data_IF_637608530541
#
_entry.id   IF_637608530541
#
_cell.length_a   1.000
_cell.length_b   1.000
_cell.length_c   1.000
_cell.angle_alpha   90.00
_cell.angle_beta   90.00
_cell.angle_gamma   90.00
#
_symmetry.space_group_name_H-M   'P 1'
#
loop_
_entity.id
_entity.type
_entity.pdbx_description
1 polymer ?
#
# COMPACT_ATOMS: atom_id res chain seq x y z
N UNK A 1 6.73 57.02 -57.12
CA UNK A 1 5.92 55.94 -56.47
C UNK A 1 6.53 55.46 -55.53
N UNK A 2 6.39 55.91 -54.50
CA UNK A 2 6.77 54.91 -52.96
C UNK A 2 5.81 54.56 -52.34
N UNK A 3 5.97 52.89 -52.51
CA UNK A 3 5.48 52.00 -51.59
C UNK A 3 5.73 51.49 -50.12
N UNK A 4 5.37 51.93 -49.44
CA UNK A 4 5.31 52.02 -47.74
C UNK A 4 5.09 50.80 -47.50
N UNK A 5 5.66 50.16 -47.20
CA UNK A 5 5.56 48.51 -46.94
C UNK A 5 5.79 48.53 -45.15
N UNK A 6 4.10 48.75 -44.50
CA UNK A 6 3.90 47.96 -43.32
C UNK A 6 4.05 47.10 -42.78
N UNK A 7 5.04 47.46 -41.82
CA UNK A 7 5.59 45.47 -41.70
C UNK A 7 4.23 45.70 -39.87
N UNK A 8 3.06 44.34 -40.23
CA UNK A 8 2.59 43.84 -39.11
C UNK A 8 2.66 42.67 -38.32
N UNK A 9 3.72 43.93 -37.05
CA UNK A 9 4.05 42.50 -35.98
C UNK A 9 3.17 41.94 -35.13
N UNK A 10 3.06 40.32 -35.81
CA UNK A 10 2.07 39.67 -35.38
C UNK A 10 2.77 39.09 -33.58
N UNK A 11 1.78 40.13 -32.95
CA UNK A 11 2.03 38.99 -31.35
C UNK A 11 1.54 37.85 -31.27
N UNK A 12 2.36 36.67 -31.45
CA UNK A 12 1.71 35.07 -31.30
C UNK A 12 1.57 35.32 -29.46
N UNK A 13 0.27 35.36 -29.54
CA UNK A 13 -0.10 35.10 -27.77
C UNK A 13 0.90 33.62 -27.34
N UNK A 14 1.57 33.13 -26.72
CA UNK A 14 1.92 31.62 -26.57
C UNK A 14 1.23 31.61 -25.18
N UNK A 15 0.11 31.21 -25.30
CA UNK A 15 -1.08 30.49 -24.26
C UNK A 15 -0.26 29.39 -23.89
N UNK A 16 0.29 29.98 -22.72
CA UNK A 16 0.82 29.21 -21.70
C UNK A 16 -0.55 28.03 -20.59
N UNK A 17 -0.29 26.92 -21.30
CA UNK A 17 -1.33 26.12 -20.84
C UNK A 17 -0.50 25.30 -19.35
N UNK A 18 -1.29 25.65 -18.44
CA UNK A 18 -1.02 25.64 -17.18
C UNK A 18 -1.14 24.50 -16.96
N UNK A 19 -0.19 23.68 -16.67
CA UNK A 19 -0.05 22.08 -16.18
C UNK A 19 -0.93 21.66 -15.48
N UNK A 20 -1.44 20.98 -15.55
CA UNK A 20 -2.69 19.99 -14.69
C UNK A 20 -2.04 19.06 -13.63
N UNK A 21 -2.32 19.52 -11.82
CA UNK A 21 -2.42 18.76 -11.31
C UNK A 21 -3.45 17.74 -10.84
N UNK A 22 -3.31 16.57 -9.96
CA UNK A 22 -4.53 15.98 -9.63
C UNK A 22 -4.46 16.08 -8.13
N UNK A 23 -5.40 15.27 -7.77
CA UNK A 23 -5.76 15.46 -5.82
C UNK A 23 -4.51 14.79 -5.10
N UNK A 24 -3.88 14.42 -5.38
CA UNK A 24 -2.24 14.56 -4.93
C UNK A 24 -1.30 15.28 -5.35
N UNK A 25 -1.48 16.41 -6.18
CA UNK A 25 -0.12 17.47 -6.26
C UNK A 25 0.52 16.88 -7.39
N UNK A 26 0.09 15.45 -8.00
CA UNK A 26 1.30 15.06 -8.69
C UNK A 26 0.60 15.50 -10.45
N UNK A 27 1.35 15.85 -11.10
CA UNK A 27 1.61 16.68 -11.69
C UNK A 27 1.12 15.48 -13.46
N UNK A 28 -0.23 16.06 -13.77
CA UNK A 28 -0.60 15.01 -14.93
C UNK A 28 0.20 15.37 -16.37
N UNK A 29 0.42 14.04 -16.30
CA UNK A 29 1.52 13.14 -17.84
C UNK A 29 0.66 14.03 -19.00
N UNK A 30 0.96 14.33 -20.26
CA UNK A 30 0.92 14.71 -21.45
C UNK A 30 0.07 14.03 -21.75
N UNK A 31 -1.92 13.54 -22.96
CA UNK A 31 -2.21 12.95 -23.67
C UNK A 31 -1.21 12.81 -24.73
N UNK A 32 -1.33 11.24 -24.68
CA UNK A 32 -0.75 10.01 -26.13
C UNK A 32 -1.49 9.73 -27.13
N UNK A 33 -1.78 9.75 -27.87
CA UNK A 33 -2.68 9.31 -29.30
C UNK A 33 -3.05 7.83 -29.58
N UNK A 34 -1.74 7.00 -29.17
CA UNK A 34 -1.32 5.60 -29.01
C UNK A 34 -1.38 4.95 -28.06
N UNK A 35 -2.39 3.70 -27.71
CA UNK A 35 -2.06 2.82 -26.81
C UNK A 35 -1.11 1.73 -26.85
N UNK A 36 -0.55 1.00 -25.76
CA UNK A 36 0.77 0.11 -25.90
C UNK A 36 0.79 -1.42 -24.36
N UNK A 37 -0.02 -0.39 -23.78
CA UNK A 37 0.13 -1.47 -22.45
C UNK A 37 -1.50 -2.01 -22.33
N UNK A 38 -1.23 -3.73 -22.51
CA UNK A 38 -2.76 -4.43 -21.95
C UNK A 38 -2.74 -4.31 -20.09
N UNK A 39 -3.54 -2.85 -20.02
CA UNK A 39 -3.98 -2.30 -18.88
C UNK A 39 -3.94 -3.56 -17.32
N UNK A 40 -5.02 -4.66 -17.51
CA UNK A 40 -5.07 -5.13 -15.78
C UNK A 40 -3.97 -6.44 -16.17
N UNK A 41 -4.10 -7.03 -17.14
CA UNK A 41 -3.12 -8.03 -17.54
C UNK A 41 -1.45 -7.81 -17.34
N UNK A 42 -1.37 -7.10 -17.92
CA UNK A 42 0.84 -5.98 -17.84
C UNK A 42 0.38 -5.88 -16.57
N UNK A 43 -0.12 -4.96 -15.94
CA UNK A 43 -0.27 -4.24 -14.37
C UNK A 43 -0.16 -5.55 -13.45
N UNK A 44 -1.18 -7.01 -13.79
CA UNK A 44 -0.86 -7.72 -12.77
C UNK A 44 0.23 -8.61 -12.63
N UNK A 45 0.32 -8.72 -13.98
CA UNK A 45 1.98 -9.25 -14.04
C UNK A 45 3.23 -8.23 -13.66
N UNK A 46 3.50 -7.22 -14.00
CA UNK A 46 3.82 -6.58 -12.94
C UNK A 46 4.35 -6.39 -11.36
N UNK A 47 3.00 -6.32 -10.93
CA UNK A 47 2.82 -7.15 -9.65
C UNK A 47 3.32 -8.10 -8.92
N UNK A 48 3.05 -9.42 -9.51
CA UNK A 48 3.39 -10.95 -9.85
C UNK A 48 4.83 -10.58 -9.74
N UNK A 49 5.75 -10.05 -10.34
CA UNK A 49 7.02 -9.88 -10.24
C UNK A 49 7.52 -9.51 -9.19
N UNK A 50 7.16 -8.39 -9.03
CA UNK A 50 7.83 -7.38 -7.59
C UNK A 50 7.43 -8.48 -6.72
N UNK A 51 6.32 -9.35 -6.68
CA UNK A 51 5.72 -10.26 -5.33
C UNK A 51 6.84 -11.30 -5.21
N UNK A 52 7.25 -11.62 -6.36
CA UNK A 52 8.11 -12.73 -6.37
C UNK A 52 9.24 -12.28 -5.87
N UNK A 53 10.28 -11.05 -6.32
CA UNK A 53 11.27 -10.53 -6.14
C UNK A 53 11.88 -10.01 -4.61
N UNK A 54 10.80 -9.75 -3.98
CA UNK A 54 10.09 -9.48 -2.50
C UNK A 54 10.20 -10.27 -1.38
N UNK A 55 9.58 -11.74 -2.19
CA UNK A 55 9.15 -12.76 -1.70
C UNK A 55 8.62 -12.86 -0.55
N UNK A 56 7.14 -12.19 -1.11
CA UNK A 56 6.00 -11.26 -0.39
C UNK A 56 4.87 -12.28 -1.44
N UNK A 57 4.20 -13.20 -0.54
CA UNK A 57 3.28 -14.19 -0.81
C UNK A 57 1.88 -13.54 -0.92
N UNK A 58 1.94 -12.12 -1.19
CA UNK A 58 -0.14 -11.24 -0.96
C UNK A 58 -0.62 -11.76 -2.09
N UNK A 59 -1.86 -11.53 -1.91
CA UNK A 59 -2.91 -11.27 -3.80
C UNK A 59 -3.64 -10.22 -3.14
N UNK A 60 -3.23 -9.22 -4.62
CA UNK A 60 -3.53 -8.45 -4.45
C UNK A 60 -5.28 -8.16 -5.75
N UNK A 61 -5.54 -7.71 -5.17
CA UNK A 61 -6.81 -7.41 -6.53
C UNK A 61 -6.59 -6.15 -7.39
N UNK A 62 -5.84 -6.21 -8.46
CA UNK A 62 -5.33 -5.48 -9.78
C UNK A 62 -7.06 -4.64 -10.22
N UNK A 63 -7.36 -3.64 -10.57
CA UNK A 63 -8.24 -3.26 -11.01
C UNK A 63 -7.88 -1.72 -11.97
N UNK A 64 -8.48 -1.88 -13.26
CA UNK A 64 -7.84 -0.49 -14.16
C UNK A 64 -9.49 0.71 -13.31
N UNK A 65 -8.79 1.31 -13.68
CA UNK A 65 -10.32 2.77 -13.49
C UNK A 65 -9.66 3.87 -13.97
N UNK A 66 -9.93 4.08 -15.08
CA UNK A 66 -9.50 5.21 -16.52
C UNK A 66 -10.40 6.51 -15.72
N UNK A 67 -9.75 7.77 -15.77
CA UNK A 67 -10.43 9.32 -15.73
C UNK A 67 -9.74 9.57 -14.20
N UNK A 68 -9.22 8.75 -13.22
CA UNK A 68 -8.95 9.13 -11.92
C UNK A 68 -7.80 9.69 -11.98
N UNK A 69 -6.38 9.77 -13.43
CA UNK A 69 -5.50 10.37 -13.57
C UNK A 69 -4.53 10.06 -12.73
N UNK A 70 -4.41 8.88 -11.80
CA UNK A 70 -3.89 8.42 -10.72
C UNK A 70 -3.94 6.68 -10.51
N UNK A 71 -2.59 6.50 -9.70
CA UNK A 71 -3.00 5.29 -9.16
C UNK A 71 -2.87 5.14 -7.97
N UNK A 72 -3.95 4.21 -7.19
CA UNK A 72 -3.92 4.24 -5.97
C UNK A 72 -3.79 2.77 -5.02
N UNK A 73 -3.27 2.82 -3.86
CA UNK A 73 -3.23 1.48 -2.47
C UNK A 73 -5.07 1.45 -1.86
N UNK A 74 -5.50 0.76 -2.35
CA UNK A 74 -6.46 0.71 -0.94
C UNK A 74 -6.98 -0.78 -0.55
N UNK A 75 -7.60 -0.51 0.61
CA UNK A 75 -8.79 -1.82 1.14
C UNK A 75 -10.11 -1.76 1.02
N UNK A 76 -10.83 -2.61 -0.09
CA UNK A 76 -12.01 -2.75 -0.42
C UNK A 76 -13.09 -4.56 -0.08
N UNK A 77 -13.79 -4.05 1.43
CA UNK A 77 -14.10 -5.63 1.87
C UNK A 77 -13.27 -6.77 2.16
N UNK A 78 -11.97 -6.11 2.94
CA UNK A 78 -11.19 -7.07 3.16
C UNK A 78 -10.53 -7.27 2.22
N UNK A 79 -10.37 -7.02 1.23
CA UNK A 79 -9.34 -7.68 0.11
C UNK A 79 -8.12 -6.19 -0.23
N UNK A 80 -7.55 -6.39 -0.13
CA UNK A 80 -6.05 -5.44 -0.85
C UNK A 80 -6.35 -5.16 -2.44
N UNK A 81 -6.42 -4.03 -2.49
CA UNK A 81 -6.65 -3.15 -4.06
C UNK A 81 -5.30 -2.58 -4.34
N UNK A 82 -4.81 -2.50 -5.45
CA UNK A 82 -3.96 -1.24 -6.30
C UNK A 82 -5.26 -1.08 -7.59
N UNK A 83 -5.82 0.33 -7.44
CA UNK A 83 -6.35 0.57 -8.65
C UNK A 83 -5.83 1.83 -9.29
N UNK A 84 -5.81 1.64 -10.75
CA UNK A 84 -4.82 2.81 -11.53
C UNK A 84 -5.72 3.17 -12.85
N UNK A 85 -5.35 3.91 -13.40
CA UNK A 85 -5.74 4.63 -14.94
C UNK A 85 -4.73 4.09 -15.81
N UNK A 86 -5.10 3.60 -16.12
CA UNK A 86 -4.45 2.81 -17.77
C UNK A 86 -3.75 3.86 -18.61
N UNK A 87 -4.24 5.16 -18.60
CA UNK A 87 -3.94 6.24 -19.76
C UNK A 87 -3.25 6.91 -18.89
N UNK A 88 -3.55 6.81 -17.54
CA UNK A 88 -2.41 7.49 -16.81
C UNK A 88 -0.57 7.12 -16.84
N UNK A 89 -0.78 6.35 -16.48
CA UNK A 89 0.20 4.72 -16.60
C UNK A 89 1.06 4.90 -17.87
N UNK A 90 0.46 5.00 -18.99
CA UNK A 90 0.53 5.50 -20.41
C UNK A 90 1.24 6.63 -20.80
N UNK A 91 0.44 7.57 -20.42
CA UNK A 91 0.97 8.80 -20.55
C UNK A 91 2.44 9.22 -19.87
N UNK A 92 2.57 8.83 -18.58
CA UNK A 92 4.14 8.56 -17.78
C UNK A 92 4.92 8.21 -18.67
N UNK A 93 4.77 6.71 -18.98
CA UNK A 93 5.83 6.02 -20.06
C UNK A 93 6.10 6.61 -21.20
N UNK A 94 5.20 7.27 -21.56
CA UNK A 94 5.63 8.38 -22.89
C UNK A 94 6.53 9.42 -22.25
N UNK A 95 5.82 9.73 -21.08
CA UNK A 95 6.31 11.48 -20.60
C UNK A 95 8.08 11.26 -20.10
N UNK A 96 8.03 10.26 -19.35
CA UNK A 96 9.53 9.58 -19.34
C UNK A 96 10.13 8.69 -19.88
N UNK A 97 9.51 8.37 -20.80
CA UNK A 97 9.94 7.84 -22.33
C UNK A 97 10.72 6.36 -21.91
N UNK A 98 10.25 5.99 -21.10
CA UNK A 98 10.23 4.56 -20.31
C UNK A 98 9.58 3.63 -19.37
N UNK A 99 8.98 2.63 -19.82
CA UNK A 99 8.21 1.39 -19.02
C UNK A 99 8.33 1.97 -17.49
N UNK A 100 9.34 1.76 -17.38
CA UNK A 100 9.93 1.91 -15.81
C UNK A 100 9.55 2.92 -14.85
N UNK A 101 8.72 4.04 -15.59
CA UNK A 101 7.62 5.45 -14.98
C UNK A 101 6.68 4.62 -14.38
N UNK A 102 6.01 3.52 -15.25
CA UNK A 102 4.19 3.58 -14.44
C UNK A 102 4.92 2.24 -13.87
N UNK A 103 5.69 1.21 -13.63
CA UNK A 103 6.06 -0.29 -13.16
C UNK A 103 6.31 0.32 -11.41
N UNK A 104 7.43 2.10 -11.48
CA UNK A 104 7.55 2.44 -10.11
C UNK A 104 6.39 2.94 -9.33
N UNK A 105 5.36 3.05 -10.32
CA UNK A 105 4.30 3.95 -9.47
C UNK A 105 3.66 2.81 -9.29
N UNK A 106 3.47 1.49 -9.68
CA UNK A 106 2.54 0.31 -8.98
C UNK A 106 3.69 -0.77 -7.78
N UNK A 107 5.34 -0.28 -8.22
CA UNK A 107 5.93 -1.16 -7.24
C UNK A 107 5.45 0.20 -6.00
N UNK A 108 5.37 1.87 -5.97
CA UNK A 108 4.76 2.80 -4.83
C UNK A 108 3.52 2.51 -3.83
N UNK A 109 2.33 2.18 -4.80
CA UNK A 109 1.41 1.37 -4.24
C UNK A 109 1.16 0.13 -3.72
N UNK A 110 2.21 -0.78 -4.45
CA UNK A 110 2.64 -2.18 -3.55
C UNK A 110 3.28 -1.56 -2.37
N UNK A 111 4.45 -0.87 -2.29
CA UNK A 111 4.83 0.14 -0.76
C UNK A 111 3.78 0.28 -0.14
N UNK A 112 2.71 1.53 -0.04
CA UNK A 112 1.60 1.53 0.40
C UNK A 112 0.73 0.43 1.28
N UNK A 113 0.64 -1.12 0.70
CA UNK A 113 0.50 -2.16 0.93
C UNK A 113 1.30 -2.85 1.86
N UNK A 114 2.91 -2.92 1.83
CA UNK A 114 3.65 -3.69 2.63
C UNK A 114 4.00 -2.93 3.36
N UNK A 115 3.83 -1.93 3.73
CA UNK A 115 4.21 -0.61 4.96
C UNK A 115 2.73 -0.88 5.75
N UNK A 116 1.85 -1.24 5.41
CA UNK A 116 0.46 -0.99 5.90
C UNK A 116 0.31 0.41 6.42
N UNK A 117 -0.10 1.42 5.03
CA UNK A 117 0.07 2.96 4.66
C UNK A 117 -1.72 2.78 5.20
N UNK A 118 -2.32 1.79 4.22
CA UNK A 118 -3.63 1.53 4.15
C UNK A 118 -4.91 1.28 5.18
N UNK A 119 -4.01 0.85 5.99
CA UNK A 119 -4.82 0.07 7.35
C UNK A 119 -5.83 1.30 7.98
N UNK A 120 -4.74 1.88 8.18
CA UNK A 120 -5.63 3.26 9.23
C UNK A 120 -6.60 4.25 8.49
N UNK A 121 -7.48 3.77 7.08
CA UNK A 121 -8.14 4.74 6.52
C UNK A 121 -7.05 5.86 6.02
N UNK A 122 -6.18 6.83 7.26
CA UNK A 122 -5.74 7.45 6.77
C UNK A 122 -5.21 7.43 5.64
N UNK A 123 -5.49 8.86 4.64
CA UNK A 123 -4.49 9.12 3.21
C UNK A 123 -2.95 9.25 3.49
N UNK A 124 -2.15 9.84 2.67
CA UNK A 124 -0.78 10.19 2.44
C UNK A 124 -0.17 11.07 3.41
N UNK A 125 0.66 11.04 3.86
CA UNK A 125 1.46 11.95 4.68
C UNK A 125 3.01 11.87 4.10
N UNK A 126 3.52 12.73 4.92
CA UNK A 126 5.18 12.35 4.33
C UNK A 126 6.17 11.55 4.62
N UNK A 127 6.04 11.26 5.86
CA UNK A 127 6.42 9.69 6.04
C UNK A 127 5.93 8.54 5.27
N UNK A 128 4.45 8.12 5.46
CA UNK A 128 3.55 7.29 4.86
C UNK A 128 4.42 7.03 2.97
N UNK A 129 4.74 8.34 2.43
CA UNK A 129 4.82 8.47 1.15
C UNK A 129 6.27 7.94 0.86
N UNK A 130 7.49 8.92 1.92
CA UNK A 130 8.98 8.34 1.88
C UNK A 130 9.28 6.58 2.31
N UNK A 131 8.29 6.46 2.79
CA UNK A 131 8.50 4.49 3.13
C UNK A 131 7.74 3.84 1.52
N UNK A 132 6.89 4.53 0.85
CA UNK A 132 6.56 3.87 -0.35
C UNK A 132 7.67 3.77 -1.40
N UNK A 133 8.35 4.89 -1.34
CA UNK A 133 9.35 5.48 -2.15
C UNK A 133 10.80 4.56 -2.17
N UNK A 134 10.82 4.69 -0.87
CA UNK A 134 12.05 2.85 -0.26
C UNK A 134 11.61 2.14 -0.87
N UNK A 135 10.39 1.54 -0.69
CA UNK A 135 10.25 0.73 -1.30
C UNK A 135 10.34 0.53 -2.60
N UNK A 136 10.14 1.54 -3.65
CA UNK A 136 9.36 1.66 -5.06
C UNK A 136 11.45 1.09 -5.74
N UNK A 137 12.13 2.26 -5.01
CA UNK A 137 13.30 2.12 -5.35
C UNK A 137 14.07 0.33 -5.24
N UNK A 138 13.40 -0.34 -4.11
CA UNK A 138 14.24 -1.35 -3.44
C UNK A 138 13.54 -2.51 -4.40
N UNK A 139 12.28 -2.27 -4.77
CA UNK A 139 12.17 -3.68 -6.01
C UNK A 139 12.40 -3.39 -7.50
N UNK A 140 12.42 -1.78 -7.71
CA UNK A 140 12.76 -1.35 -9.11
C UNK A 140 14.09 -2.00 -8.99
N UNK A 141 15.14 -1.92 -8.12
CA UNK A 141 16.38 -2.52 -8.43
C UNK A 141 16.17 -3.80 -8.36
N UNK A 142 15.31 -4.65 -7.79
CA UNK A 142 15.53 -6.22 -7.67
C UNK A 142 14.68 -6.47 -9.22
N UNK A 143 14.40 -5.67 -9.54
CA UNK A 143 13.49 -6.14 -11.06
C UNK A 143 14.56 -5.68 -12.18
N UNK A 144 15.55 -5.44 -12.06
CA UNK A 144 16.89 -4.99 -12.56
C UNK A 144 16.82 -3.34 -13.39
N UNK A 145 15.89 -2.35 -13.23
CA UNK A 145 15.83 -1.71 -13.28
C UNK A 145 17.26 -0.41 -13.22
N UNK A 146 17.84 0.60 -13.92
CA UNK A 146 19.02 1.56 -13.35
C UNK A 146 18.30 2.20 -12.28
N UNK A 147 19.01 3.16 -11.76
CA UNK A 147 18.90 4.38 -10.67
C UNK A 147 18.20 5.59 -11.50
N UNK A 148 18.12 5.58 -12.58
CA UNK A 148 17.59 6.86 -13.46
C UNK A 148 16.42 6.12 -13.89
N UNK A 149 16.31 4.97 -14.30
CA UNK A 149 14.73 4.74 -14.75
C UNK A 149 14.20 4.34 -13.35
N UNK A 150 14.67 3.75 -12.32
CA UNK A 150 13.59 4.00 -10.57
C UNK A 150 13.34 5.83 -10.15
N UNK A 151 14.11 6.45 -11.05
CA UNK A 151 13.29 7.73 -10.59
C UNK A 151 13.10 8.02 -11.88
N UNK A 152 12.55 7.83 -13.16
CA UNK A 152 12.25 8.10 -13.84
C UNK A 152 10.62 9.08 -13.42
N UNK A 153 9.54 8.42 -13.13
CA UNK A 153 8.63 9.21 -13.11
C UNK A 153 8.47 9.98 -11.72
N UNK A 154 8.97 10.08 -10.86
CA UNK A 154 9.38 11.60 -9.88
C UNK A 154 10.10 12.49 -10.32
N UNK A 155 10.83 11.77 -11.23
CA UNK A 155 11.34 13.24 -12.32
C UNK A 155 10.84 13.91 -13.10
N UNK A 156 9.46 13.55 -13.29
CA UNK A 156 8.79 14.37 -14.23
C UNK A 156 7.31 14.71 -13.59
N UNK A 157 6.83 13.72 -12.54
CA UNK A 157 5.71 14.38 -11.82
C UNK A 157 5.37 14.69 -10.29
N UNK A 158 6.60 14.81 -10.13
CA UNK A 158 6.53 15.11 -8.45
C UNK A 158 6.73 16.80 -8.34
N UNK A 159 6.03 17.31 -7.79
CA UNK A 159 6.20 18.77 -7.47
C UNK A 159 7.28 19.08 -6.65
N UNK A 160 8.10 19.99 -7.16
CA UNK A 160 9.07 20.69 -6.53
C UNK A 160 8.31 21.47 -4.98
N UNK A 161 7.50 21.59 -4.52
CA UNK A 161 7.23 22.23 -3.08
C UNK A 161 7.06 20.92 -2.41
N UNK A 162 6.80 20.90 -1.04
CA UNK A 162 6.40 19.80 -0.04
C UNK A 162 4.87 20.53 0.27
N UNK A 163 4.03 19.51 0.68
CA UNK A 163 2.58 19.69 1.16
C UNK A 163 2.44 19.34 2.55
N UNK A 164 1.13 19.51 3.12
CA UNK A 164 0.97 18.53 4.12
C UNK A 164 0.70 16.95 3.92
N UNK A 165 0.79 16.48 2.47
CA UNK A 165 0.31 15.39 2.80
C UNK A 165 1.43 14.62 1.70
N UNK A 166 2.08 15.53 1.12
CA UNK A 166 3.34 14.46 0.22
C UNK A 166 4.88 15.52 0.48
N UNK A 167 5.67 14.77 0.69
CA UNK A 167 7.08 15.41 0.17
C UNK A 167 7.40 16.12 -1.16
N UNK A 168 8.41 17.24 -0.79
CA UNK A 168 8.54 17.64 -1.89
C UNK A 168 9.89 16.68 -2.70
N UNK A 169 9.52 16.64 -4.34
CA UNK A 169 10.13 16.32 -4.96
C UNK A 169 11.88 15.23 -4.81
N UNK A 170 12.43 15.95 -4.38
CA UNK A 170 13.68 16.08 -3.90
C UNK A 170 13.97 14.53 -2.83
N UNK A 171 13.18 15.22 -1.95
CA UNK A 171 12.76 14.01 -0.61
C UNK A 171 12.32 12.94 -1.08
N UNK A 172 11.60 12.78 -2.23
CA UNK A 172 10.85 11.55 -3.02
C UNK A 172 12.24 11.16 -3.64
N UNK A 173 12.40 11.50 -4.47
CA UNK A 173 13.77 11.33 -5.18
C UNK A 173 15.08 10.21 -4.07
N UNK A 174 15.04 11.25 -3.30
CA UNK A 174 16.57 10.53 -2.49
C UNK A 174 16.08 9.53 -1.41
N UNK A 175 14.79 9.56 -0.93
CA UNK A 175 14.08 7.79 -0.43
C UNK A 175 14.26 6.91 -1.87
N UNK A 176 13.73 6.82 -2.74
CA UNK A 176 13.98 6.02 -4.32
C UNK A 176 15.33 5.83 -4.01
N UNK A 177 16.09 6.48 -4.16
CA UNK A 177 17.89 6.67 -4.20
C UNK A 177 18.40 5.39 -2.84
N UNK A 178 17.93 5.42 -1.72
CA UNK A 178 18.40 4.65 -0.51
C UNK A 178 18.01 3.03 -0.60
N UNK A 179 16.25 3.06 -1.42
CA UNK A 179 15.97 2.16 -1.70
C UNK A 179 16.67 1.16 -2.60
N UNK A 180 16.89 1.72 -3.69
CA UNK A 180 18.08 1.20 -4.57
C UNK A 180 19.11 0.75 -4.16
N UNK A 181 19.79 1.47 -3.67
CA UNK A 181 21.47 1.37 -3.43
C UNK A 181 21.01 0.30 -2.05
N UNK A 182 20.41 0.41 -1.33
CA UNK A 182 19.93 -0.75 -0.15
C UNK A 182 19.77 -2.20 -0.99
N UNK A 183 19.17 -2.03 -2.03
CA UNK A 183 19.11 -3.64 -3.10
C UNK A 183 20.12 -4.14 -3.70
N UNK A 184 20.93 -2.86 -4.04
CA UNK A 184 22.11 -3.45 -4.72
C UNK A 184 23.31 -3.67 -3.63
N UNK A 185 23.01 -3.97 -2.40
CA UNK A 185 24.46 -3.79 -1.49
C UNK A 185 25.35 -2.61 -1.68
N UNK A 186 25.00 -1.76 -1.59
CA UNK A 186 25.63 -0.02 -1.87
C UNK A 186 25.34 0.17 -0.74
N UNK A 187 26.20 0.05 0.46
CA UNK A 187 26.10 0.91 1.56
C UNK A 187 27.08 1.39 2.41
N UNK A 188 27.28 2.38 2.80
CA UNK A 188 27.26 3.09 4.14
C UNK A 188 26.00 2.62 4.89
N UNK A 189 26.53 2.18 5.89
CA UNK A 189 25.18 1.85 6.92
C UNK A 189 24.44 2.68 7.66
N UNK A 190 22.95 2.69 8.34
CA UNK A 190 22.50 0.96 9.24
C UNK A 190 21.37 0.67 8.80
N UNK A 191 21.76 -0.95 8.96
CA UNK A 191 20.49 -1.72 9.06
C UNK A 191 19.76 -2.15 10.26
N UNK A 192 18.14 -2.14 9.66
CA UNK A 192 17.59 -2.94 10.81
C UNK A 192 17.90 -4.36 10.41
N UNK A 193 17.92 -4.95 11.68
CA UNK A 193 18.06 -6.52 11.54
C UNK A 193 16.72 -7.75 11.31
N UNK A 194 16.94 -9.05 10.91
CA UNK A 194 16.09 -9.59 11.01
C UNK A 194 16.85 -10.90 11.29
N UNK A 195 15.75 -11.65 12.49
CA UNK A 195 16.43 -13.20 12.57
C UNK A 195 14.74 -14.24 12.75
N UNK A 196 15.19 -15.55 12.53
CA UNK A 196 14.61 -16.55 12.03
C UNK A 196 13.83 -17.30 13.15
N UNK A 197 12.61 -17.93 13.09
CA UNK A 197 11.79 -18.63 14.44
C UNK A 197 11.87 -20.17 14.03
N UNK A 198 12.32 -20.94 15.40
CA UNK A 198 11.30 -22.34 15.72
C UNK A 198 10.91 -22.12 16.90
N UNK A 199 10.03 -22.89 17.19
CA UNK A 199 10.04 -24.18 18.19
C UNK A 199 8.05 -24.79 18.23
N UNK A 200 7.70 -25.67 18.99
CA UNK A 200 6.47 -26.87 18.66
C UNK A 200 5.21 -26.53 20.11
N UNK A 201 4.17 -27.31 20.39
CA UNK A 201 3.10 -27.43 20.50
C UNK A 201 3.00 -28.20 22.11
N UNK A 202 1.89 -27.94 22.23
CA UNK A 202 0.46 -27.65 22.65
C UNK A 202 -0.87 -27.68 23.28
N UNK A 203 -1.14 -28.56 24.51
CA UNK A 203 -2.68 -27.98 24.51
C UNK A 203 -2.79 -27.82 26.43
N UNK A 204 -4.28 -27.99 26.72
CA UNK A 204 -4.99 -27.20 25.66
C UNK A 204 -6.78 -26.88 27.26
N UNK A 205 -7.01 -26.20 27.12
CA UNK A 205 -8.63 -26.15 28.10
C UNK A 205 -9.93 -24.88 27.73
N UNK A 206 -11.02 -24.56 27.74
CA UNK A 206 -12.03 -24.58 27.41
C UNK A 206 -12.85 -23.24 26.59
N UNK A 207 -13.27 -23.24 25.65
CA UNK A 207 -13.68 -22.34 24.45
C UNK A 207 -14.96 -21.19 24.66
N UNK A 208 -13.89 -20.38 23.89
CA UNK A 208 -14.82 -18.66 23.60
C UNK A 208 -15.88 -18.63 22.74
N UNK A 209 -16.30 -17.81 22.36
CA UNK A 209 -17.44 -17.99 21.35
C UNK A 209 -16.75 -18.99 19.53
N UNK A 210 -17.80 -19.60 19.50
CA UNK A 210 -17.78 -19.97 17.70
C UNK A 210 -17.76 -19.11 16.95
N UNK A 211 -16.35 -19.14 16.08
CA UNK A 211 -16.26 -17.96 14.90
C UNK A 211 -17.42 -17.96 14.42
N UNK A 212 -18.36 -17.30 14.01
CA UNK A 212 -19.29 -17.00 12.42
C UNK A 212 -18.96 -16.56 11.46
N UNK A 213 -18.64 -17.27 10.20
CA UNK A 213 -18.32 -17.26 9.02
C UNK A 213 -19.67 -16.12 8.18
N UNK A 214 -20.81 -15.88 8.50
CA UNK A 214 -21.78 -15.20 8.05
C UNK A 214 -22.42 -14.64 9.65
N UNK A 215 -22.30 -13.65 9.48
CA UNK A 215 -22.61 -12.28 10.80
C UNK A 215 -24.18 -12.07 10.39
N UNK A 216 -24.85 -11.77 11.66
CA UNK A 216 -26.31 -11.48 11.00
C UNK A 216 -26.19 -9.75 10.85
N UNK A 217 -27.11 -9.66 9.72
CA UNK A 217 -26.92 -8.01 9.16
C UNK A 217 -26.41 -6.71 10.45
N UNK A 218 -25.40 -6.26 9.92
CA UNK A 218 -24.76 -5.41 10.80
C UNK A 218 -25.69 -4.16 11.32
N UNK A 219 -26.46 -4.06 10.82
CA UNK A 219 -27.56 -3.00 11.52
C UNK A 219 -27.79 -2.43 12.58
N UNK A 220 -27.78 -3.44 13.51
CA UNK A 220 -28.93 -4.00 14.37
C UNK A 220 -27.74 -3.85 16.05
N UNK A 221 -26.83 -3.90 15.83
CA UNK A 221 -25.72 -4.93 17.12
C UNK A 221 -24.40 -3.52 16.89
N UNK A 222 -23.97 -2.94 17.30
CA UNK A 222 -22.42 -2.64 17.82
C UNK A 222 -21.78 -3.07 18.35
N UNK A 223 -22.20 -4.22 19.09
CA UNK A 223 -20.94 -4.87 19.60
C UNK A 223 -20.32 -6.17 18.99
N UNK A 224 -20.61 -6.56 18.18
CA UNK A 224 -19.79 -7.20 16.60
C UNK A 224 -18.57 -6.60 16.01
N UNK A 225 -17.79 -7.66 16.25
CA UNK A 225 -16.30 -7.02 15.85
C UNK A 225 -16.27 -7.85 14.56
N UNK A 226 -15.48 -7.18 13.06
CA UNK A 226 -14.76 -7.82 12.08
C UNK A 226 -13.26 -7.98 12.07
N UNK A 227 -12.87 -9.27 12.61
CA UNK A 227 -11.29 -9.54 12.08
C UNK A 227 -10.86 -9.90 11.11
N UNK A 228 -9.32 -9.31 10.62
CA UNK A 228 -9.36 -9.22 9.27
C UNK A 228 -7.81 -9.53 9.61
N UNK A 229 -7.53 -10.89 8.80
CA UNK A 229 -6.44 -11.59 9.13
C UNK A 229 -5.68 -10.76 7.50
N UNK A 230 -4.57 -10.27 7.21
CA UNK A 230 -4.10 -9.55 6.21
C UNK A 230 -2.52 -10.48 5.87
N UNK A 231 -2.78 -11.06 5.08
CA UNK A 231 -1.07 -12.25 4.62
C UNK A 231 -1.55 -13.44 3.95
N UNK A 232 -0.17 -14.38 4.18
CA UNK A 232 -0.27 -14.82 3.14
C UNK A 232 -0.75 -16.48 3.47
N UNK A 233 -1.36 -16.72 4.67
CA UNK A 233 -0.96 -17.90 5.45
C UNK A 233 -2.04 -17.70 6.54
N UNK A 234 -3.09 -18.92 6.40
CA UNK A 234 -4.26 -19.06 7.90
C UNK A 234 -3.34 -19.27 8.98
N UNK A 235 -4.33 -18.30 10.40
CA UNK A 235 -3.41 -18.51 11.06
C UNK A 235 -4.46 -18.82 12.03
N UNK A 236 -4.49 -19.18 13.83
CA UNK A 236 -4.53 -19.38 14.70
C UNK A 236 -4.32 -18.12 15.38
N UNK A 237 -5.34 -17.57 16.31
CA UNK A 237 -5.50 -16.53 17.41
C UNK A 237 -5.72 -17.06 18.76
N UNK A 238 -5.45 -16.72 19.34
CA UNK A 238 -6.38 -16.47 20.87
C UNK A 238 -7.31 -15.72 21.26
N UNK A 239 -8.66 -15.84 21.88
CA UNK A 239 -9.60 -14.93 22.10
C UNK A 239 -9.90 -14.88 23.40
N UNK A 240 -10.22 -13.94 24.62
CA UNK A 240 -10.73 -14.22 26.00
C UNK A 240 -11.45 -12.57 26.27
N UNK A 241 -12.57 -13.12 26.92
CA UNK A 241 -13.34 -11.90 26.94
C UNK A 241 -12.58 -11.73 28.59
N UNK A 242 -12.50 -12.78 29.43
CA UNK A 242 -11.84 -12.12 30.95
C UNK A 242 -10.37 -11.85 30.53
N UNK A 243 -9.17 -11.98 29.93
CA UNK A 243 -7.90 -11.83 29.59
C UNK A 243 -7.02 -13.31 30.32
N UNK A 244 -7.62 -14.16 30.92
CA UNK A 244 -7.39 -15.48 31.20
C UNK A 244 -7.36 -16.31 31.10
N UNK A 245 -8.70 -16.58 30.22
CA UNK A 245 -9.02 -17.87 29.65
C UNK A 245 -9.57 -17.98 27.92
N UNK A 246 -8.44 -18.51 27.53
CA UNK A 246 -7.61 -17.75 25.90
C UNK A 246 -8.54 -19.14 24.94
N UNK A 247 -8.74 -18.96 23.97
CA UNK A 247 -9.51 -19.94 23.00
C UNK A 247 -8.67 -19.90 21.20
N UNK A 248 -8.36 -20.67 20.90
CA UNK A 248 -8.31 -21.00 19.21
C UNK A 248 -9.20 -20.37 18.72
N UNK A 249 -8.86 -18.91 17.81
CA UNK A 249 -10.07 -18.87 16.40
C UNK A 249 -9.21 -18.64 14.93
N UNK A 250 -9.53 -19.74 14.60
CA UNK A 250 -8.40 -20.22 13.12
C UNK A 250 -9.43 -19.43 12.29
N UNK A 251 -8.22 -17.99 11.79
CA UNK A 251 -8.45 -17.13 10.68
C UNK A 251 -8.26 -17.41 9.28
N UNK A 252 -8.51 -16.84 8.27
CA UNK A 252 -8.46 -17.28 7.22
C UNK A 252 -7.86 -15.50 6.15
N UNK A 253 -7.14 -15.68 5.06
CA UNK A 253 -6.62 -14.79 5.02
C UNK A 253 -7.78 -13.79 3.56
N UNK A 254 -8.54 -14.54 3.74
CA UNK A 254 -9.26 -13.57 2.84
C UNK A 254 -11.12 -13.86 2.98
N UNK A 255 -11.00 -13.83 4.58
CA UNK A 255 -12.46 -14.15 5.20
C UNK A 255 -12.54 -13.14 6.72
N UNK A 256 -13.26 -12.17 6.38
CA UNK A 256 -13.67 -11.63 7.90
C UNK A 256 -14.29 -12.75 9.08
N UNK A 257 -13.28 -12.74 10.00
CA UNK A 257 -13.55 -12.92 11.00
C UNK A 257 -14.78 -12.46 12.10
N UNK A 258 -16.23 -13.01 12.05
CA UNK A 258 -16.61 -11.82 12.71
C UNK A 258 -17.46 -12.55 14.47
N UNK A 259 -17.14 -11.60 15.20
CA UNK A 259 -17.42 -12.42 16.65
C UNK A 259 -17.91 -10.99 17.51
N UNK A 260 -18.33 -11.49 18.80
CA UNK A 260 -18.65 -10.85 19.98
C UNK A 260 -17.99 -10.86 21.17
N UNK A 261 -17.61 -10.29 22.07
CA UNK A 261 -17.07 -10.63 23.23
C UNK A 261 -18.88 -10.36 24.09
N UNK A 262 -19.00 -11.63 25.10
CA UNK A 262 -19.97 -11.60 25.72
C UNK A 262 -20.22 -11.08 27.09
N UNK A 263 -18.90 -10.91 28.12
CA UNK A 263 -18.99 -10.92 29.22
C UNK A 263 -18.89 -9.10 29.65
N UNK A 264 -17.70 -8.33 28.64
CA UNK A 264 -16.95 -6.98 28.21
C UNK A 264 -18.13 -6.14 27.24
N UNK A 265 -17.61 -4.72 27.04
CA UNK A 265 -17.55 -4.54 26.11
C UNK A 265 -16.29 -4.06 25.47
N UNK A 266 -15.26 -4.86 25.69
CA UNK A 266 -14.41 -5.48 25.12
C UNK A 266 -13.51 -6.70 25.65
N UNK A 267 -12.36 -6.96 25.09
CA UNK A 267 -12.04 -8.35 25.29
C UNK A 267 -10.40 -8.79 25.04
N UNK A 268 -9.83 -9.56 24.82
CA UNK A 268 -8.30 -9.61 24.67
C UNK A 268 -7.90 -10.83 23.31
N UNK A 269 -7.13 -10.29 22.34
CA UNK A 269 -6.31 -11.44 21.37
C UNK A 269 -4.70 -11.54 21.69
N UNK A 270 -4.78 -12.82 21.77
CA UNK A 270 -3.17 -13.20 21.46
C UNK A 270 -2.59 -13.82 20.21
N UNK A 271 -1.35 -13.75 19.86
CA UNK A 271 -0.94 -14.82 18.52
C UNK A 271 -0.56 -16.22 18.85
N UNK A 272 -0.55 -16.43 20.31
CA UNK A 272 -0.02 -17.82 20.98
C UNK A 272 -0.58 -17.92 21.76
N UNK A 273 -0.76 -19.60 22.48
CA UNK A 273 -1.71 -19.31 24.24
C UNK A 273 -0.90 -19.51 25.24
N UNK A 274 0.24 -18.76 24.81
CA UNK A 274 1.54 -18.41 26.11
C UNK A 274 1.05 -17.78 27.00
N UNK A 275 1.46 -17.69 28.10
CA UNK A 275 0.40 -16.57 29.55
C UNK A 275 1.50 -15.53 29.17
N UNK A 276 2.40 -15.17 28.63
CA UNK A 276 3.58 -13.98 28.41
C UNK A 276 3.11 -13.49 26.97
N UNK A 277 2.80 -14.05 26.16
CA UNK A 277 1.95 -13.68 24.83
C UNK A 277 1.49 -12.46 25.18
N UNK A 278 2.29 -11.24 23.80
CA UNK A 278 1.87 -9.82 23.63
C UNK A 278 0.19 -10.03 23.52
N UNK A 279 -0.38 -9.33 24.74
CA UNK A 279 -1.84 -9.29 24.60
C UNK A 279 -2.36 -7.60 23.71
N UNK A 280 -3.74 -7.91 22.79
CA UNK A 280 -4.53 -7.05 22.54
C UNK A 280 -5.89 -6.83 23.19
N UNK A 281 -5.81 -5.40 23.51
CA UNK A 281 -7.26 -5.31 23.48
C UNK A 281 -8.18 -4.49 22.79
N UNK A 282 -9.11 -5.53 22.43
CA UNK A 282 -10.12 -5.18 21.32
C UNK A 282 -11.45 -4.76 21.99
N UNK A 283 -12.01 -3.72 21.42
CA UNK A 283 -13.30 -3.25 21.69
C UNK A 283 -14.29 -3.13 20.80
N UNK A 284 -15.34 -3.53 21.36
CA UNK A 284 -16.89 -3.68 20.81
C UNK A 284 -17.18 -1.75 20.37
N UNK A 285 -17.57 -1.96 19.05
CA UNK A 285 -18.48 -0.69 18.03
C UNK A 285 -16.92 -0.86 17.19
N UNK A 286 -16.00 -1.40 17.17
CA UNK A 286 -14.42 -0.84 16.29
C UNK A 286 -14.09 -2.48 15.59
N UNK A 287 -13.94 -2.25 14.45
CA UNK A 287 -13.03 -3.44 13.40
C UNK A 287 -11.41 -3.42 13.74
N UNK A 288 -11.04 -4.82 13.38
CA UNK A 288 -9.14 -4.83 14.23
C UNK A 288 -8.82 -5.47 12.67
N UNK A 289 -7.88 -5.17 12.31
CA UNK A 289 -6.64 -5.94 11.00
C UNK A 289 -5.63 -6.14 12.20
N UNK A 290 -5.48 -7.81 11.57
CA UNK A 290 -3.90 -8.39 12.04
C UNK A 290 -2.82 -8.60 10.99
N UNK A 291 -2.15 -7.64 10.79
CA UNK A 291 -1.01 -7.67 9.91
C UNK A 291 0.19 -7.79 10.33
N UNK A 292 0.80 -8.23 9.53
CA UNK A 292 2.69 -8.51 9.78
C UNK A 292 3.50 -7.12 9.62
N UNK A 293 3.60 -6.82 10.85
CA UNK A 293 3.97 -5.41 11.55
C UNK A 293 5.74 -5.47 10.49
N UNK A 294 6.69 -5.50 9.47
CA UNK A 294 7.89 -5.10 8.94
C UNK A 294 8.33 -4.73 9.87
N UNK A 295 8.57 -3.86 10.27
CA UNK A 295 9.44 -2.43 11.14
C UNK A 295 9.60 -2.95 12.40
N UNK A 296 8.47 -4.03 13.25
CA UNK A 296 8.49 -4.61 14.44
C UNK A 296 8.95 -6.55 14.20
N UNK A 297 9.13 -7.04 13.01
CA UNK A 297 9.23 -8.34 12.47
C UNK A 297 8.31 -8.94 13.55
N UNK A 298 7.27 -8.76 13.47
CA UNK A 298 5.93 -9.61 14.09
C UNK A 298 4.82 -9.43 13.55
N UNK A 299 3.89 -10.04 14.19
CA UNK A 299 2.11 -10.10 14.11
C UNK A 299 1.80 -8.84 14.70
N UNK A 300 0.79 -8.12 14.34
CA UNK A 300 0.27 -6.79 15.38
C UNK A 300 -1.02 -6.86 15.11
N UNK A 301 -2.33 -6.30 15.97
CA UNK A 301 -3.90 -5.72 15.60
C UNK A 301 -3.55 -4.37 15.84
N UNK A 302 -3.95 -3.86 14.78
CA UNK A 302 -4.47 -2.46 14.79
C UNK A 302 -5.82 -2.09 14.73
N UNK A 303 -6.19 -0.87 15.31
CA UNK A 303 -7.86 -0.83 14.35
C UNK A 303 -7.93 0.03 13.24
N UNK A 304 -8.95 -0.71 12.79
CA UNK A 304 -9.94 -0.27 11.21
C UNK A 304 -10.38 0.95 11.70
N UNK A 305 -10.82 1.76 11.10
CA UNK A 305 -11.24 3.32 10.94
C UNK A 305 -12.75 2.76 10.53
#
# INVERSE_FOLDING_TARGET
MNRLILFFLTFQSVSVVAQQVNQCGIIIPPQRMNSSFSSVYEAGSYINDMLEKVNWKENFQIREENGINNAYATIIRNQRYIIYDNNFLENLDAYAATKWASISVLAHEMGHHYRNHVVDGKGSTPPKELEADYFSGYVMAKLGATLDESRAAMNKIASARASSSHPAKENRLEAITQGWNYAKGITDSPQPQQPNPQQPQKPSSPPAPPPQQTPPPPADDASWIYLSLYGNTDMTVYLSDNGKDFTAAPLKTTQPFVFKFEIYKYGWLRFTNDSHAQTYKLLHGRDYAIIWSRRKNTWTVVPVP
#
